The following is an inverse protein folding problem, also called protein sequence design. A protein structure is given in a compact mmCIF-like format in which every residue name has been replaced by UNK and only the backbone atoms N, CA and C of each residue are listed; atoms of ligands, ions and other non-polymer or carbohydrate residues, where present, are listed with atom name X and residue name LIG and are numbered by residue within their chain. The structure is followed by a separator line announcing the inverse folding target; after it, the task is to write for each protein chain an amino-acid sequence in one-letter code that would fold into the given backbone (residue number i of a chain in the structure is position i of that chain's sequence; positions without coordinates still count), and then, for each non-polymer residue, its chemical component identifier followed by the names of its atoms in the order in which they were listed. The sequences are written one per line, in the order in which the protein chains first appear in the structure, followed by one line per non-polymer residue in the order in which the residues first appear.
data_IF_800092468335
#
_entry.id   IF_800092468335
#
_cell.length_a   1.000
_cell.length_b   1.000
_cell.length_c   1.000
_cell.angle_alpha   90.00
_cell.angle_beta   90.00
_cell.angle_gamma   90.00
#
_symmetry.space_group_name_H-M   'P 1'
#
loop_
_entity.id
_entity.type
_entity.pdbx_description
1 polymer ?
#
# COMPACT_ATOMS: atom_id res chain seq x y z
N UNK A 1 -25.22 -4.32 -11.18
CA UNK A 1 -24.18 -4.52 -11.84
C UNK A 1 -23.41 -5.19 -11.53
N UNK A 2 -22.62 -6.71 -11.46
CA UNK A 2 -21.73 -7.28 -11.14
C UNK A 2 -20.90 -8.69 -11.94
N UNK A 3 -21.25 -8.35 -12.94
CA UNK A 3 -20.66 -9.32 -14.05
C UNK A 3 -19.28 -8.82 -15.20
N UNK A 4 -18.39 -8.03 -15.19
CA UNK A 4 -17.32 -7.39 -15.79
C UNK A 4 -16.28 -8.94 -15.18
N UNK A 5 -15.78 -9.85 -16.32
CA UNK A 5 -14.62 -10.85 -16.17
C UNK A 5 -14.28 -10.36 -16.90
N UNK A 6 -13.01 -9.97 -16.17
CA UNK A 6 -11.70 -9.58 -17.40
C UNK A 6 -10.62 -10.30 -16.83
N UNK A 7 -10.08 -11.18 -18.05
CA UNK A 7 -8.77 -11.72 -17.66
C UNK A 7 -7.55 -10.92 -17.86
N UNK A 8 -6.71 -10.92 -16.83
CA UNK A 8 -5.71 -10.18 -17.00
C UNK A 8 -4.19 -11.22 -16.63
N UNK A 9 -3.05 -10.70 -17.47
CA UNK A 9 -1.76 -11.44 -17.43
C UNK A 9 -1.12 -10.27 -16.13
N UNK A 10 -0.85 -10.80 -15.08
CA UNK A 10 0.02 -10.26 -14.27
C UNK A 10 1.41 -11.03 -14.28
N UNK A 11 2.37 -10.24 -13.55
CA UNK A 11 3.75 -10.65 -13.87
C UNK A 11 4.10 -11.53 -12.54
N UNK A 12 4.84 -13.08 -12.70
CA UNK A 12 4.45 -14.25 -12.04
C UNK A 12 6.00 -14.16 -11.07
N UNK A 13 7.34 -13.11 -11.36
CA UNK A 13 8.29 -13.12 -11.21
C UNK A 13 8.16 -11.95 -10.04
N UNK A 14 8.83 -11.92 -8.70
CA UNK A 14 8.98 -10.72 -7.88
C UNK A 14 9.51 -9.48 -8.31
N UNK A 15 10.55 -9.46 -9.02
CA UNK A 15 11.12 -8.09 -9.78
C UNK A 15 10.28 -7.57 -10.49
N UNK A 16 9.88 -8.00 -11.44
CA UNK A 16 8.92 -8.00 -12.26
C UNK A 16 7.46 -7.12 -11.60
N UNK A 17 6.95 -7.74 -10.87
CA UNK A 17 5.86 -7.27 -9.58
C UNK A 17 6.57 -5.79 -9.17
N UNK A 18 7.26 -5.79 -8.35
CA UNK A 18 7.84 -5.09 -8.20
C UNK A 18 8.44 -3.92 -8.81
N UNK A 19 9.07 -3.99 -10.35
CA UNK A 19 9.02 -2.60 -11.04
C UNK A 19 7.29 -2.35 -11.42
N UNK A 20 6.16 -3.43 -11.58
CA UNK A 20 5.06 -3.22 -11.64
C UNK A 20 4.46 -2.11 -10.87
N UNK A 21 4.41 -2.29 -9.57
CA UNK A 21 4.19 -1.66 -8.42
C UNK A 21 5.10 -0.52 -8.20
N UNK A 22 6.47 -0.33 -8.69
CA UNK A 22 6.94 0.90 -8.51
C UNK A 22 6.66 1.98 -9.56
N UNK A 23 6.37 1.59 -10.54
CA UNK A 23 5.81 2.20 -11.84
C UNK A 23 4.47 2.94 -11.31
N UNK A 24 3.66 2.43 -10.56
CA UNK A 24 2.51 2.83 -10.05
C UNK A 24 2.40 3.57 -9.12
N UNK A 25 3.26 3.63 -7.61
CA UNK A 25 3.34 4.15 -6.84
C UNK A 25 4.19 5.76 -7.16
N UNK A 26 4.72 5.70 -7.83
CA UNK A 26 5.44 7.02 -8.37
C UNK A 26 4.49 7.67 -8.95
N UNK A 27 3.41 7.44 -10.04
CA UNK A 27 2.47 7.79 -10.05
C UNK A 27 1.51 8.61 -9.60
N UNK A 28 1.12 7.44 -8.60
CA UNK A 28 -0.03 7.90 -7.28
C UNK A 28 1.32 9.13 -5.98
N UNK A 29 2.18 8.79 -5.80
CA UNK A 29 2.67 10.05 -5.80
C UNK A 29 2.63 11.63 -6.14
N UNK A 30 2.94 11.08 -7.26
CA UNK A 30 3.04 12.45 -8.49
C UNK A 30 1.09 13.13 -8.63
N UNK A 31 0.21 12.11 -8.12
CA UNK A 31 -1.05 12.88 -8.44
C UNK A 31 -1.17 13.27 -6.83
N UNK A 32 -0.92 13.05 -5.66
CA UNK A 32 -1.15 13.57 -4.76
C UNK A 32 -0.35 14.63 -4.43
N UNK A 33 0.96 15.02 -4.70
CA UNK A 33 1.11 16.05 -4.97
C UNK A 33 0.63 17.39 -5.55
N UNK A 34 -0.24 16.98 -6.92
CA UNK A 34 -0.92 17.96 -7.88
C UNK A 34 -2.10 17.77 -7.30
N UNK A 35 -2.55 17.18 -6.43
CA UNK A 35 -4.16 16.98 -5.97
C UNK A 35 -4.02 18.00 -4.51
N UNK A 36 -2.93 17.67 -3.71
CA UNK A 36 -2.48 18.93 -3.16
C UNK A 36 -2.87 20.86 -3.33
N UNK A 37 -2.01 20.51 -4.41
CA UNK A 37 -2.08 22.02 -5.00
C UNK A 37 -3.42 22.19 -5.29
N UNK A 38 -4.53 21.40 -5.75
CA UNK A 38 -5.68 21.87 -6.44
C UNK A 38 -6.74 21.91 -5.05
N UNK A 39 -6.73 20.97 -4.16
CA UNK A 39 -7.40 20.46 -3.03
C UNK A 39 -8.21 22.21 -2.49
N UNK A 40 -7.27 22.86 -2.24
CA UNK A 40 -7.22 24.41 -1.94
C UNK A 40 -8.45 25.86 -2.91
N UNK A 41 -8.73 25.28 -4.10
CA UNK A 41 -9.53 25.59 -4.65
C UNK A 41 -10.60 25.15 -4.90
N UNK A 42 -11.42 24.22 -4.37
CA UNK A 42 -12.37 23.64 -4.13
C UNK A 42 -13.49 24.11 -2.86
N UNK A 43 -15.08 24.21 -3.12
CA UNK A 43 -15.92 24.70 -2.07
C UNK A 43 -15.84 24.15 -0.86
N UNK A 44 -16.00 24.69 -0.01
CA UNK A 44 -15.57 24.45 1.57
C UNK A 44 -16.61 22.66 1.96
N UNK A 45 -17.43 22.49 1.53
CA UNK A 45 -18.25 20.96 1.87
C UNK A 45 -17.36 19.93 1.27
N UNK A 46 -16.82 20.47 -0.08
CA UNK A 46 -15.81 19.37 -0.37
C UNK A 46 -14.60 19.13 -0.21
N UNK A 47 -13.98 20.11 0.15
CA UNK A 47 -12.58 20.68 0.77
C UNK A 47 -12.33 19.71 1.90
N UNK A 48 -13.28 19.66 2.38
CA UNK A 48 -12.91 18.72 4.16
C UNK A 48 -13.11 17.46 3.53
N UNK A 49 -13.84 17.16 3.17
CA UNK A 49 -13.97 15.48 2.51
C UNK A 49 -12.52 15.16 2.04
N UNK A 50 -12.34 16.02 0.76
CA UNK A 50 -11.07 15.57 -0.08
C UNK A 50 -9.99 15.72 0.99
N UNK A 51 -10.12 16.52 1.75
CA UNK A 51 -8.50 16.75 3.06
C UNK A 51 -8.79 15.40 3.68
N UNK A 52 -9.78 14.68 4.25
CA UNK A 52 -10.14 14.03 5.59
C UNK A 52 -9.75 12.74 4.50
N UNK A 53 -9.96 12.46 3.26
CA UNK A 53 -9.75 11.30 2.40
C UNK A 53 -8.61 10.95 2.20
N UNK A 54 -7.70 12.73 1.71
CA UNK A 54 -6.60 12.64 1.57
C UNK A 54 -5.52 12.79 2.66
N UNK A 55 -5.67 12.87 4.04
CA UNK A 55 -5.52 12.46 5.18
C UNK A 55 -5.05 10.88 5.57
N UNK A 56 -6.06 10.12 5.25
CA UNK A 56 -5.86 9.21 5.22
C UNK A 56 -5.40 8.01 4.52
N UNK A 57 -5.02 8.37 3.36
CA UNK A 57 -4.53 7.82 2.14
C UNK A 57 -2.69 8.03 2.67
N UNK A 58 -2.63 9.53 2.43
CA UNK A 58 -1.18 10.06 3.04
C UNK A 58 -0.65 9.60 4.05
N UNK A 59 -1.57 9.24 5.16
CA UNK A 59 -0.76 8.83 6.24
C UNK A 59 -0.10 7.23 6.18
N UNK A 60 -0.72 6.62 5.10
CA UNK A 60 0.24 5.20 4.85
C UNK A 60 1.86 5.70 4.23
N UNK A 61 1.93 6.41 3.67
CA UNK A 61 3.49 7.37 3.52
C UNK A 61 4.32 7.18 4.54
N UNK A 62 3.52 8.34 5.38
CA UNK A 62 5.43 8.48 7.12
C UNK A 62 4.68 7.19 7.47
N UNK A 63 4.08 6.55 7.31
CA UNK A 63 4.00 5.28 7.93
C UNK A 63 4.74 4.09 8.02
N UNK A 64 4.60 4.04 6.52
CA UNK A 64 5.54 3.08 5.44
C UNK A 64 7.23 3.38 5.52
N UNK A 65 7.32 4.95 5.64
CA UNK A 65 8.87 5.62 5.50
C UNK A 65 9.01 5.33 7.16
N UNK A 66 8.50 5.66 7.92
CA UNK A 66 8.97 5.30 9.34
C UNK A 66 9.20 3.78 9.56
N UNK A 67 8.42 2.80 8.94
CA UNK A 67 8.31 1.43 9.33
C UNK A 67 9.40 0.73 8.67
N UNK A 68 10.23 1.54 7.76
CA UNK A 68 11.05 0.62 7.02
C UNK A 68 12.52 1.54 8.31
N UNK A 69 12.71 1.85 8.94
CA UNK A 69 13.62 2.76 10.10
C UNK A 69 13.13 2.05 11.38
N UNK A 70 12.30 1.98 11.32
CA UNK A 70 12.18 1.96 13.17
C UNK A 70 11.65 0.55 13.62
N UNK A 71 11.30 -0.19 12.50
CA UNK A 71 11.31 -1.87 12.37
C UNK A 71 12.63 -2.60 13.00
N UNK A 72 13.23 -2.29 12.19
CA UNK A 72 14.94 -2.77 12.18
C UNK A 72 15.94 -2.93 13.17
N UNK A 73 15.07 -0.91 13.58
CA UNK A 73 16.24 -0.41 14.98
C UNK A 73 15.52 -0.86 16.35
N UNK A 74 14.11 -1.21 16.08
CA UNK A 74 13.44 -2.14 17.57
C UNK A 74 13.35 -3.01 17.48
N UNK A 75 14.20 -4.33 16.54
CA UNK A 75 14.11 -5.59 16.24
C UNK A 75 15.47 -5.74 17.23
N UNK A 76 16.30 -4.54 16.35
CA UNK A 76 17.51 -4.80 16.97
C UNK A 76 18.12 -4.52 18.21
N UNK A 77 17.21 -3.59 19.03
CA UNK A 77 17.30 -3.21 20.40
C UNK A 77 16.55 -4.18 21.33
N UNK A 78 15.60 -4.74 20.53
CA UNK A 78 14.44 -5.62 21.51
C UNK A 78 14.08 -6.66 20.71
N UNK A 79 14.82 -7.75 20.58
CA UNK A 79 14.62 -9.28 19.60
C UNK A 79 13.51 -9.70 19.83
N UNK A 80 13.08 -10.01 21.15
CA UNK A 80 11.39 -10.08 21.94
C UNK A 80 9.89 -9.69 20.76
N UNK A 81 10.71 -8.16 20.26
CA UNK A 81 9.13 -7.94 20.00
C UNK A 81 8.66 -8.41 18.37
N UNK A 82 9.80 -9.33 17.73
CA UNK A 82 9.64 -10.12 17.01
C UNK A 82 8.18 -10.49 16.81
N UNK A 83 7.65 -11.46 18.35
CA UNK A 83 6.90 -12.15 18.10
C UNK A 83 5.75 -11.89 18.27
N UNK A 84 5.55 -10.82 18.92
CA UNK A 84 4.11 -10.16 19.22
C UNK A 84 4.14 -9.25 17.42
N UNK A 85 4.67 -8.59 16.58
CA UNK A 85 4.49 -8.10 15.42
C UNK A 85 4.23 -9.07 14.48
N UNK A 86 4.54 -10.61 14.47
CA UNK A 86 3.95 -11.71 13.59
C UNK A 86 2.60 -12.28 14.24
N UNK A 87 2.21 -12.30 15.39
CA UNK A 87 0.65 -12.20 15.67
C UNK A 87 -0.01 -10.83 15.52
N UNK A 88 0.03 -9.67 15.50
CA UNK A 88 -0.37 -8.57 15.22
C UNK A 88 -0.61 -8.23 13.83
N UNK A 89 0.55 -8.74 12.53
CA UNK A 89 0.19 -8.95 11.28
C UNK A 89 -0.96 -10.01 10.70
N UNK A 90 -0.74 -11.25 11.62
CA UNK A 90 -1.64 -12.34 11.58
C UNK A 90 -2.86 -11.74 11.65
N UNK A 91 -3.47 -11.31 12.47
CA UNK A 91 -4.58 -10.74 13.25
C UNK A 91 -5.56 -9.73 12.49
N UNK A 92 -4.37 -8.50 11.85
CA UNK A 92 -4.88 -7.57 10.62
C UNK A 92 -5.21 -8.44 9.27
N UNK A 93 -4.23 -9.48 9.14
CA UNK A 93 -4.70 -10.17 7.77
C UNK A 93 -5.76 -10.86 7.92
N UNK A 94 -5.91 -11.40 8.98
CA UNK A 94 -7.16 -12.56 9.53
C UNK A 94 -8.43 -11.10 9.56
N UNK A 95 -8.30 -10.88 9.61
CA UNK A 95 -9.57 -9.69 9.98
C UNK A 95 -9.96 -9.13 8.46
N UNK A 96 -9.12 -8.68 7.41
CA UNK A 96 -8.86 -8.17 6.92
C UNK A 96 -9.48 -9.67 5.99
N UNK A 97 -9.02 -10.43 5.56
CA UNK A 97 -10.03 -11.73 4.83
C UNK A 97 -11.25 -11.97 5.23
N UNK A 98 -11.55 -11.88 6.66
CA UNK A 98 -13.22 -12.16 7.23
C UNK A 98 -13.40 -11.21 6.70
N UNK A 99 -13.52 -10.02 6.40
CA UNK A 99 -14.21 -8.63 5.68
C UNK A 99 -14.02 -9.50 4.12
N UNK A 100 -13.18 -9.54 3.55
CA UNK A 100 -13.59 -10.18 2.39
C UNK A 100 -14.20 -11.51 1.89
N UNK A 101 -14.17 -12.37 2.81
CA UNK A 101 -15.14 -13.50 2.55
C UNK A 101 -16.42 -13.33 2.77
N UNK A 102 -16.60 -11.98 3.84
CA UNK A 102 -18.37 -11.34 3.99
C UNK A 102 -18.69 -10.75 2.84
N UNK A 103 -17.80 -10.42 1.46
CA UNK A 103 -18.17 -9.69 0.28
C UNK A 103 -18.21 -10.34 -0.81
N UNK A 104 -17.32 -11.32 -0.81
CA UNK A 104 -17.29 -12.12 -2.23
C UNK A 104 -17.53 -13.52 -1.54
N UNK A 105 -17.52 -13.90 -0.75
CA UNK A 105 -17.95 -15.37 -0.22
C UNK A 105 -16.95 -16.49 -1.31
N UNK A 106 -15.72 -16.45 -1.45
CA UNK A 106 -14.58 -17.16 -1.88
C UNK A 106 -14.04 -18.07 -1.09
N UNK A 107 -13.30 -18.89 -1.21
CA UNK A 107 -12.61 -20.00 -0.40
C UNK A 107 -11.20 -19.57 -0.82
N UNK A 108 -11.05 -18.57 -1.00
CA UNK A 108 -9.28 -18.02 -1.13
C UNK A 108 -8.76 -17.55 0.06
N UNK A 109 -9.24 -18.00 1.41
CA UNK A 109 -8.98 -17.22 2.86
C UNK A 109 -6.81 -17.55 2.89
N UNK A 110 -6.75 -18.49 2.58
CA UNK A 110 -5.56 -18.95 3.01
C UNK A 110 -4.65 -17.84 2.20
N UNK A 111 -4.74 -17.63 1.08
CA UNK A 111 -3.74 -17.04 -0.26
C UNK A 111 -3.83 -15.25 0.53
N UNK A 112 -5.41 -14.88 1.36
CA UNK A 112 -5.38 -13.28 1.49
C UNK A 112 -4.45 -13.37 2.97
N UNK A 113 -4.07 -14.66 3.91
CA UNK A 113 -3.37 -14.48 5.26
C UNK A 113 -2.00 -14.67 4.76
N UNK A 114 -1.51 -15.35 3.40
CA UNK A 114 0.05 -15.48 3.18
C UNK A 114 0.33 -14.20 2.56
N UNK A 115 -0.78 -13.84 1.86
CA UNK A 115 -0.56 -12.11 0.82
C UNK A 115 -0.20 -10.86 1.85
N UNK A 116 -1.09 -11.30 2.98
CA UNK A 116 -0.73 -10.08 3.72
C UNK A 116 0.55 -10.26 4.66
N UNK A 117 1.23 -11.25 5.09
CA UNK A 117 2.40 -11.89 5.65
C UNK A 117 3.47 -11.06 4.35
N UNK A 118 3.30 -11.20 3.33
CA UNK A 118 4.36 -11.12 2.09
C UNK A 118 3.99 -9.72 1.61
N UNK A 119 2.93 -8.84 1.95
CA UNK A 119 2.88 -7.62 1.26
C UNK A 119 3.88 -6.52 2.27
N UNK A 120 3.54 -7.27 4.12
CA UNK A 120 4.22 -6.41 5.05
C UNK A 120 6.10 -6.29 4.88
N UNK A 121 6.33 -8.04 4.55
CA UNK A 121 7.88 -8.12 5.12
C UNK A 121 8.70 -7.37 3.18
N UNK A 122 7.31 -7.72 2.07
CA UNK A 122 8.69 -7.85 0.84
C UNK A 122 8.16 -6.71 -0.28
N UNK A 123 6.86 -5.89 0.47
CA UNK A 123 6.44 -4.84 -0.53
C UNK A 123 6.16 -3.15 0.18
N UNK A 124 6.65 -3.54 1.86
CA UNK A 124 6.78 -2.08 2.52
C UNK A 124 8.11 -1.48 2.46
N UNK A 125 8.95 -1.94 1.84
CA UNK A 125 9.72 -0.71 0.98
C UNK A 125 9.32 0.03 -0.60
N UNK A 126 8.56 -0.62 -0.82
CA UNK A 126 8.24 -0.34 -2.49
C UNK A 126 7.70 1.40 -2.52
N UNK A 127 6.82 1.68 -1.23
CA UNK A 127 6.19 2.81 -1.20
C UNK A 127 7.18 4.38 -0.58
N UNK A 128 8.10 3.99 0.32
CA UNK A 128 9.23 4.50 0.38
C UNK A 128 10.11 4.85 -1.13
N UNK A 129 10.86 3.74 -1.14
CA UNK A 129 11.79 3.61 -2.67
C UNK A 129 10.64 4.74 -3.76
N UNK A 130 10.00 4.59 -3.82
CA UNK A 130 8.85 4.93 -4.73
C UNK A 130 8.92 6.95 -4.72
N UNK A 131 8.95 7.12 -3.45
CA UNK A 131 8.98 8.53 -3.05
C UNK A 131 10.00 8.96 -3.11
N UNK A 132 11.13 8.56 -2.69
CA UNK A 132 12.39 8.94 -2.93
C UNK A 132 12.90 8.94 -4.98
N UNK A 133 12.14 8.10 -5.71
CA UNK A 133 12.20 7.97 -7.06
C UNK A 133 11.42 8.55 -7.86
N UNK A 134 10.90 9.34 -7.53
CA UNK A 134 9.21 10.15 -8.02
C UNK A 134 9.75 11.31 -9.30
N UNK A 135 11.45 11.75 -9.01
CA UNK A 135 11.70 12.58 -10.14
C UNK A 135 12.37 11.86 -11.13
N UNK A 136 12.25 10.31 -11.33
CA UNK A 136 12.73 9.52 -12.29
C UNK A 136 11.92 9.66 -13.45
N UNK A 137 12.18 10.42 -14.53
CA UNK A 137 11.31 10.89 -15.65
C UNK A 137 11.25 9.80 -16.81
N UNK A 138 11.85 8.21 -16.25
CA UNK A 138 11.39 7.19 -17.22
C UNK A 138 9.90 6.80 -16.98
N UNK A 139 8.83 7.76 -16.87
CA UNK A 139 7.65 7.33 -16.85
C UNK A 139 6.93 7.53 -18.18
N UNK A 140 6.30 6.76 -18.96
CA UNK A 140 5.96 6.78 -20.16
C UNK A 140 6.92 6.65 -21.40
N UNK A 141 6.46 5.25 -22.31
CA UNK A 141 7.19 4.98 -23.51
C UNK A 141 7.58 6.68 -24.18
N UNK A 142 8.87 6.54 -24.40
CA UNK A 142 9.35 7.92 -25.50
C UNK A 142 10.35 7.10 -26.43
#
# INVERSE_FOLDING_TARGET
QRTAVVHTIVPSRYWKLCKMLLRWDRSYVREEIRFARIVWRRPWPTRILAVLDRFTTDAALPISCLGLILVPVVIALHPSVVRPMLEVIGAISVFQVLYYLRTERSFHILYGVLYGYYSTVALMWILPYALFTVRARAWLTR
#
